data_IF_710670198754
#
_entry.id   IF_710670198754
#
_cell.length_a   1.000
_cell.length_b   1.000
_cell.length_c   1.000
_cell.angle_alpha   90.00
_cell.angle_beta   90.00
_cell.angle_gamma   90.00
#
_symmetry.space_group_name_H-M   'P 1'
#
loop_
_entity.id
_entity.type
_entity.pdbx_description
1 polymer ?
#
# COMPACT_ATOMS: atom_id res chain seq x y z
N UNK A 1 13.25 -2.91 34.49
CA UNK A 1 11.80 -2.82 34.38
C UNK A 1 12.08 -3.33 32.20
N UNK A 2 11.18 -4.64 32.27
CA UNK A 2 11.53 -5.36 30.93
C UNK A 2 10.59 -4.43 30.04
N UNK A 3 10.54 -4.06 29.03
CA UNK A 3 9.72 -3.77 28.03
C UNK A 3 8.90 -4.48 27.82
N UNK A 4 7.33 -4.13 28.46
CA UNK A 4 5.92 -4.82 27.99
C UNK A 4 5.91 -5.03 26.51
N UNK A 5 6.47 -6.37 26.23
CA UNK A 5 6.02 -6.79 24.89
C UNK A 5 5.25 -6.02 24.30
N UNK A 6 5.15 -5.62 23.62
CA UNK A 6 3.85 -4.83 22.75
C UNK A 6 2.74 -5.41 21.92
N UNK A 7 1.74 -5.74 22.68
CA UNK A 7 0.52 -6.92 22.46
C UNK A 7 1.02 -7.04 20.48
N UNK A 8 0.69 -8.09 20.78
CA UNK A 8 0.44 -8.57 18.97
C UNK A 8 -0.35 -7.58 18.44
N UNK A 9 -0.71 -7.10 17.41
CA UNK A 9 -1.72 -6.34 16.86
C UNK A 9 -2.18 -6.96 15.37
N UNK A 10 -3.25 -7.06 15.11
CA UNK A 10 -3.72 -7.82 13.69
C UNK A 10 -4.65 -6.80 13.35
N UNK A 11 -4.73 -6.65 12.34
CA UNK A 11 -5.69 -5.96 11.48
C UNK A 11 -6.32 -6.94 10.75
N UNK A 12 -7.55 -7.11 10.89
CA UNK A 12 -8.61 -7.88 9.90
C UNK A 12 -9.33 -7.80 8.59
N UNK A 13 -8.67 -8.10 7.57
CA UNK A 13 -8.79 -8.16 6.39
C UNK A 13 -10.34 -8.54 6.42
N UNK A 14 -11.40 -8.02 6.34
CA UNK A 14 -12.79 -8.71 6.10
C UNK A 14 -12.40 -8.97 4.68
N UNK A 15 -13.58 -10.11 4.01
CA UNK A 15 -13.52 -10.87 2.94
C UNK A 15 -14.06 -9.56 2.21
N UNK A 16 -13.25 -9.37 1.00
CA UNK A 16 -13.55 -8.82 -0.39
C UNK A 16 -14.10 -8.86 -1.20
N UNK A 17 -16.09 -8.57 -0.84
CA UNK A 17 -16.77 -9.30 -2.24
C UNK A 17 -16.59 -8.22 -3.46
N UNK A 18 -15.51 -7.48 -3.38
CA UNK A 18 -15.59 -5.72 -4.25
C UNK A 18 -14.15 -6.68 -5.15
N UNK A 19 -14.68 -7.09 -6.35
CA UNK A 19 -13.58 -6.87 -7.80
C UNK A 19 -14.56 -5.87 -8.60
N UNK A 20 -14.53 -4.56 -7.97
CA UNK A 20 -15.27 -3.42 -9.14
C UNK A 20 -14.47 -3.23 -10.38
N UNK A 21 -14.99 -2.72 -11.05
CA UNK A 21 -14.45 -1.86 -12.34
C UNK A 21 -14.30 -0.55 -11.90
N UNK A 22 -13.08 -0.27 -12.25
CA UNK A 22 -13.26 0.72 -11.58
C UNK A 22 -12.23 1.88 -12.56
N UNK A 23 -12.80 3.16 -13.04
CA UNK A 23 -12.06 4.25 -14.13
C UNK A 23 -10.75 3.69 -13.96
N UNK A 24 -9.65 3.45 -14.56
CA UNK A 24 -8.40 3.16 -14.58
C UNK A 24 -7.26 4.57 -14.53
N UNK A 25 -6.51 4.96 -13.90
CA UNK A 25 -5.10 5.51 -13.53
C UNK A 25 -3.86 4.74 -13.64
N UNK A 26 -3.54 5.13 -14.46
CA UNK A 26 -1.93 4.80 -14.65
C UNK A 26 -1.08 5.86 -13.77
N UNK A 27 0.24 5.17 -12.93
CA UNK A 27 0.74 5.79 -12.18
C UNK A 27 1.96 4.81 -12.54
N UNK A 28 3.54 5.84 -12.68
CA UNK A 28 4.80 5.37 -13.23
C UNK A 28 5.53 5.69 -11.56
N UNK A 29 6.25 3.98 -10.97
CA UNK A 29 6.72 4.43 -9.85
C UNK A 29 8.25 3.55 -10.11
N UNK A 30 9.07 4.32 -9.34
CA UNK A 30 10.56 3.80 -9.58
C UNK A 30 10.18 2.67 -8.40
N UNK A 31 11.37 1.75 -8.55
CA UNK A 31 11.22 0.49 -7.35
C UNK A 31 12.98 -0.08 -7.87
N UNK A 32 13.60 0.00 -6.99
CA UNK A 32 15.12 -0.26 -6.66
C UNK A 32 15.80 -0.03 -7.99
N UNK A 33 15.35 1.17 -8.71
CA UNK A 33 16.52 1.48 -9.73
C UNK A 33 15.75 0.96 -11.16
N UNK A 34 14.40 0.47 -10.94
CA UNK A 34 13.46 0.21 -12.01
C UNK A 34 12.62 0.81 -12.33
N UNK A 35 11.86 1.21 -13.43
CA UNK A 35 10.63 2.12 -13.50
C UNK A 35 9.71 1.10 -13.64
N UNK A 36 8.51 1.10 -13.15
CA UNK A 36 7.17 0.20 -13.52
C UNK A 36 5.87 1.23 -13.99
N UNK A 37 4.82 0.68 -14.59
CA UNK A 37 3.94 1.57 -14.63
C UNK A 37 2.60 0.62 -13.53
N UNK A 38 2.19 1.01 -12.91
CA UNK A 38 1.14 1.01 -11.62
C UNK A 38 -0.31 0.83 -12.57
N UNK A 39 -1.07 0.31 -12.71
CA UNK A 39 -2.93 0.59 -12.52
C UNK A 39 -3.73 0.92 -11.55
N UNK A 40 -4.46 1.54 -11.05
CA UNK A 40 -4.41 1.87 -10.25
C UNK A 40 -5.78 2.62 -10.15
N UNK A 41 -6.77 2.39 -8.84
CA UNK A 41 -8.08 3.46 -9.18
C UNK A 41 -8.09 4.15 -9.24
N UNK A 42 -8.86 4.71 -10.06
CA UNK A 42 -8.87 6.61 -10.52
C UNK A 42 -8.92 7.45 -9.27
N UNK A 43 -9.52 7.11 -8.21
CA UNK A 43 -9.85 8.08 -7.15
C UNK A 43 -8.77 7.76 -6.04
N UNK A 44 -7.90 6.57 -5.93
CA UNK A 44 -7.15 6.75 -4.93
C UNK A 44 -5.45 7.38 -4.92
N UNK A 45 -5.48 8.13 -3.73
CA UNK A 45 -4.85 9.01 -3.79
C UNK A 45 -3.26 8.90 -4.06
N UNK A 46 -2.81 10.19 -4.34
CA UNK A 46 -1.45 9.96 -4.52
C UNK A 46 -0.52 9.43 -3.43
N UNK A 47 0.40 8.74 -3.63
CA UNK A 47 1.64 8.16 -2.41
C UNK A 47 2.85 7.96 -2.55
N UNK A 48 3.23 7.59 -1.60
CA UNK A 48 4.90 7.39 -1.10
C UNK A 48 4.88 5.42 -0.93
N UNK A 49 5.97 4.74 -1.68
CA UNK A 49 6.22 3.32 -1.72
C UNK A 49 7.06 3.02 -0.10
N UNK A 50 6.58 2.89 0.49
CA UNK A 50 7.05 2.26 2.09
C UNK A 50 8.22 1.22 2.15
N UNK A 51 7.44 0.35 1.44
CA UNK A 51 8.18 -1.17 1.25
C UNK A 51 6.95 -1.72 0.13
N UNK A 52 8.09 -2.94 -0.58
CA UNK A 52 7.59 -3.22 -1.60
C UNK A 52 8.60 -5.23 -1.71
N UNK A 53 7.43 -5.65 -2.31
CA UNK A 53 8.35 -7.46 -2.34
C UNK A 53 7.27 -8.09 -3.67
N UNK A 54 8.50 -8.76 -4.30
CA UNK A 54 8.00 -9.75 -5.78
C UNK A 54 8.12 -10.95 -5.46
N UNK A 55 7.02 -11.60 -6.22
CA UNK A 55 6.85 -13.33 -5.66
C UNK A 55 5.97 -13.95 -7.08
N UNK A 56 6.83 -14.07 -7.93
CA UNK A 56 6.62 -14.54 -9.26
C UNK A 56 5.82 -13.50 -10.21
N UNK A 57 4.37 -14.02 -10.31
CA UNK A 57 3.91 -12.70 -10.76
C UNK A 57 3.06 -11.39 -10.22
N UNK A 58 3.34 -11.45 -9.12
CA UNK A 58 2.84 -10.71 -8.00
C UNK A 58 3.84 -9.58 -7.72
N UNK A 59 2.85 -8.28 -7.06
CA UNK A 59 3.50 -7.18 -7.08
C UNK A 59 2.96 -6.79 -5.55
N UNK A 60 3.56 -6.44 -4.10
CA UNK A 60 3.14 -6.43 -2.99
C UNK A 60 3.86 -4.87 -2.37
N UNK A 61 2.92 -4.56 -2.41
CA UNK A 61 3.34 -2.57 -2.08
C UNK A 61 2.90 -2.37 -0.71
N UNK A 62 3.59 -1.20 0.15
CA UNK A 62 2.79 -1.07 1.64
C UNK A 62 3.15 0.53 1.26
N UNK A 63 1.82 1.47 1.07
CA UNK A 63 1.52 2.41 0.45
C UNK A 63 1.32 3.56 2.01
N UNK A 64 2.43 4.38 1.85
CA UNK A 64 1.68 5.75 2.61
C UNK A 64 1.00 7.02 1.75
N UNK A 65 -0.47 7.15 1.32
CA UNK A 65 -1.06 7.94 0.84
C UNK A 65 -1.24 9.72 1.22
N UNK A 66 -1.10 10.35 0.21
CA UNK A 66 -1.47 11.44 0.82
C UNK A 66 -3.24 12.17 0.91
N UNK A 67 -3.16 11.36 2.12
CA UNK A 67 -4.59 11.17 2.49
C UNK A 67 -4.32 11.09 4.02
N UNK A 68 -4.96 12.39 5.03
CA UNK A 68 -4.51 12.32 6.47
C UNK A 68 -6.20 11.94 7.09
N UNK A 69 -5.38 10.99 8.31
CA UNK A 69 -6.85 11.04 9.29
C UNK A 69 -6.17 11.61 10.05
N UNK A 70 -7.22 12.02 11.06
CA UNK A 70 -6.69 13.96 12.40
C UNK A 70 -5.20 14.55 11.53
N UNK A 71 -4.39 14.10 12.17
CA UNK A 71 -2.71 14.63 12.11
C UNK A 71 -1.97 13.31 11.54
N UNK A 72 -2.04 12.29 11.06
CA UNK A 72 -1.41 11.71 10.49
C UNK A 72 -1.76 11.18 9.09
N UNK A 73 -1.14 11.03 8.39
CA UNK A 73 -1.08 9.91 6.71
C UNK A 73 -1.72 8.10 6.99
N UNK A 74 -2.99 8.09 6.15
CA UNK A 74 -3.44 6.59 6.09
C UNK A 74 -2.40 6.19 4.86
N UNK A 75 -2.24 4.71 5.13
CA UNK A 75 -1.27 3.83 4.38
C UNK A 75 -2.29 3.20 3.27
N UNK A 76 -1.67 2.05 2.48
CA UNK A 76 -2.26 0.93 1.89
C UNK A 76 -1.71 -0.05 2.01
N UNK A 77 -2.07 -0.99 1.48
CA UNK A 77 -1.54 -2.32 1.44
C UNK A 77 -2.29 -2.52 -0.03
N UNK A 78 -1.30 -3.34 -1.10
CA UNK A 78 -1.60 -3.31 -2.33
C UNK A 78 -0.99 -4.24 -2.73
N UNK A 79 -1.39 -5.38 -3.62
CA UNK A 79 -1.16 -6.79 -4.44
C UNK A 79 -1.82 -5.93 -5.97
N UNK A 80 -0.78 -6.47 -6.39
CA UNK A 80 -1.26 -6.34 -7.58
C UNK A 80 -0.17 -7.23 -8.62
N UNK A 81 -0.73 -7.52 -9.92
CA UNK A 81 0.00 -8.82 -10.74
C UNK A 81 0.30 -8.19 -11.97
N UNK A 82 1.25 -8.64 -12.13
CA UNK A 82 2.40 -8.10 -13.50
C UNK A 82 1.11 -8.64 -15.09
N UNK A 83 0.76 -8.02 -16.03
CA UNK A 83 0.27 -7.81 -17.44
C UNK A 83 1.04 -7.87 -18.42
N UNK A 84 2.19 -6.80 -18.46
CA UNK A 84 3.76 -7.07 -19.21
C UNK A 84 4.77 -6.74 -18.71
N UNK A 85 5.61 -6.48 -19.36
CA UNK A 85 7.29 -6.17 -18.82
C UNK A 85 6.94 -5.11 -18.51
N UNK A 86 7.43 -4.80 -16.64
CA UNK A 86 7.22 -3.41 -16.51
C UNK A 86 5.91 -2.99 -15.60
N UNK A 87 4.84 -3.87 -16.00
CA UNK A 87 3.39 -3.04 -15.99
C UNK A 87 2.48 -4.20 -14.78
N UNK A 88 2.10 -3.48 -14.31
CA UNK A 88 1.20 -4.39 -13.09
C UNK A 88 -0.42 -3.52 -12.60
N UNK A 89 -0.77 -4.70 -12.88
CA UNK A 89 -2.56 -4.50 -12.29
C UNK A 89 -2.73 -4.55 -11.23
N UNK A 90 -3.32 -3.70 -10.15
CA UNK A 90 -3.72 -3.48 -8.69
C UNK A 90 -5.07 -4.28 -8.77
N UNK A 91 -4.65 -5.69 -7.99
CA UNK A 91 -6.16 -6.61 -7.31
C UNK A 91 -6.93 -6.43 -6.70
N UNK A 92 -6.25 -6.05 -5.51
CA UNK A 92 -6.52 -5.90 -3.96
C UNK A 92 -5.53 -4.63 -3.98
N UNK A 93 -6.94 -3.73 -2.95
CA UNK A 93 -6.06 -2.73 -1.94
C UNK A 93 -6.27 -2.67 -0.79
N UNK A 94 -6.18 -2.49 0.37
CA UNK A 94 -6.56 -1.58 1.37
C UNK A 94 -6.14 -0.73 2.03
N UNK A 95 -6.99 0.24 2.84
CA UNK A 95 -6.48 1.60 3.14
C UNK A 95 -6.44 1.00 4.55
N UNK A 96 -4.84 1.66 4.96
CA UNK A 96 -4.13 1.37 6.64
C UNK A 96 -4.63 2.44 7.34
N UNK A 97 -5.30 2.62 8.44
CA UNK A 97 -5.15 3.71 9.84
C UNK A 97 -3.86 3.93 9.94
N UNK A 98 -4.13 5.11 10.42
CA UNK A 98 -2.50 5.66 10.66
C UNK A 98 -1.75 4.56 11.85
N UNK A 99 -2.11 4.30 12.83
CA UNK A 99 -1.50 3.41 13.65
C UNK A 99 -1.17 1.92 13.32
N UNK A 100 -1.98 1.34 12.28
CA UNK A 100 -1.38 0.47 11.59
C UNK A 100 -0.38 0.89 10.81
N UNK A 101 0.50 1.39 10.13
CA UNK A 101 1.81 2.32 9.51
C UNK A 101 2.79 2.54 11.04
N UNK A 102 1.99 3.30 12.18
CA UNK A 102 2.72 3.39 13.19
C UNK A 102 3.29 1.75 14.03
N UNK A 103 2.71 0.81 13.90
CA UNK A 103 2.83 -0.58 14.35
C UNK A 103 3.69 -1.21 13.65
N UNK A 104 3.90 -1.01 12.07
CA UNK A 104 5.13 -1.14 10.77
C UNK A 104 6.38 -0.86 11.34
N UNK A 105 6.21 0.09 11.94
CA UNK A 105 7.74 1.36 12.16
C UNK A 105 7.64 2.29 11.02
N UNK A 106 6.44 2.86 10.32
CA UNK A 106 6.76 3.51 9.61
C UNK A 106 5.69 5.46 9.87
N UNK A 107 5.69 5.57 10.82
CA UNK A 107 4.89 6.74 11.73
C UNK A 107 6.10 7.34 12.47
N UNK A 108 6.68 8.45 11.90
CA UNK A 108 7.71 9.33 12.47
C UNK A 108 7.80 10.47 11.36
N UNK A 109 7.32 11.20 11.31
CA UNK A 109 7.29 12.94 11.31
C UNK A 109 7.66 13.12 9.64
N UNK A 110 7.20 14.31 9.22
CA UNK A 110 7.05 14.82 7.47
C UNK A 110 8.55 14.96 7.39
N UNK A 111 8.90 13.48 6.49
CA UNK A 111 10.06 13.43 5.72
C UNK A 111 10.03 14.20 4.50
#
# INVERSE_FOLDING_TARGET
MTKSAERPWIDCLWEKHECYDYTPRTETVALDGRTIRLLLPSYMPRFTVLAWAEQGALLFLLLQLDQRYDDAFVGAVVLARKTEENSYTTTIWHELYPYALKSLGFAGEDQ
#
